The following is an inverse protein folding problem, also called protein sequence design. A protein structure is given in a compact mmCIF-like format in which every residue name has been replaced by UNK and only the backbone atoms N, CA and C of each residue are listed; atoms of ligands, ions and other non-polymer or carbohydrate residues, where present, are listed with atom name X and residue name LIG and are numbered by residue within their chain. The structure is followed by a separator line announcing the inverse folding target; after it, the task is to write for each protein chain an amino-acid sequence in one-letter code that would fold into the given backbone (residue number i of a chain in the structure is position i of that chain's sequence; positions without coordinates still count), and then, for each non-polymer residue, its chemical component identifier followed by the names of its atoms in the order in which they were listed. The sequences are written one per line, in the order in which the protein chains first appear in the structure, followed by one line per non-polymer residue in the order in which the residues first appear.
data_IF_521111207782
#
_entry.id   IF_521111207782
#
_cell.length_a   1.000
_cell.length_b   1.000
_cell.length_c   1.000
_cell.angle_alpha   90.00
_cell.angle_beta   90.00
_cell.angle_gamma   90.00
#
_symmetry.space_group_name_H-M   'P 1'
#
loop_
_entity.id
_entity.type
_entity.pdbx_description
1 polymer ?
#
# COMPACT_ATOMS: atom_id res chain seq x y z
N UNK A 1 -33.10 -5.06 -6.83
CA UNK A 1 -31.86 -4.85 -6.40
C UNK A 1 -31.14 -5.38 -5.82
N UNK A 2 -30.83 -6.63 -5.32
CA UNK A 2 -30.04 -8.11 -5.34
C UNK A 2 -29.25 -8.12 -6.34
N UNK A 3 -30.04 -8.13 -7.65
CA UNK A 3 -29.44 -8.55 -9.04
C UNK A 3 -28.05 -7.52 -9.15
N UNK A 4 -28.39 -6.59 -8.83
CA UNK A 4 -27.04 -5.33 -9.00
C UNK A 4 -25.70 -5.73 -8.17
N UNK A 5 -26.09 -6.31 -6.86
CA UNK A 5 -25.28 -6.65 -5.98
C UNK A 5 -24.59 -7.65 -6.19
N UNK A 6 -25.11 -8.69 -6.72
CA UNK A 6 -24.29 -10.39 -6.99
C UNK A 6 -23.92 -9.41 -8.43
N UNK A 7 -24.23 -8.66 -9.24
CA UNK A 7 -23.24 -8.43 -10.65
C UNK A 7 -22.47 -7.94 -10.35
N UNK A 8 -22.37 -6.60 -9.16
CA UNK A 8 -21.22 -5.69 -9.20
C UNK A 8 -19.58 -6.78 -7.80
N UNK A 9 -20.54 -8.17 -7.27
CA UNK A 9 -19.70 -8.77 -6.58
C UNK A 9 -18.96 -9.75 -7.64
N UNK A 10 -19.69 -10.35 -8.68
CA UNK A 10 -18.74 -10.99 -9.57
C UNK A 10 -17.73 -10.39 -10.51
N UNK A 11 -18.61 -9.36 -10.64
CA UNK A 11 -17.25 -8.01 -11.70
C UNK A 11 -16.46 -7.95 -10.83
N UNK A 12 -16.39 -7.69 -9.59
CA UNK A 12 -15.27 -7.14 -8.94
C UNK A 12 -13.90 -8.23 -8.52
N UNK A 13 -14.68 -9.57 -8.13
CA UNK A 13 -14.10 -10.48 -7.66
C UNK A 13 -12.24 -10.36 -8.30
N UNK A 14 -12.78 -10.91 -9.34
CA UNK A 14 -11.17 -11.42 -10.39
C UNK A 14 -10.35 -10.16 -10.28
N UNK A 15 -11.07 -8.68 -10.31
CA UNK A 15 -9.89 -7.62 -10.25
C UNK A 15 -8.95 -7.86 -8.96
N UNK A 16 -9.44 -8.03 -7.67
CA UNK A 16 -9.20 -8.17 -6.26
C UNK A 16 -8.52 -9.05 -6.36
N UNK A 17 -8.54 -10.61 -7.18
CA UNK A 17 -7.28 -11.13 -6.98
C UNK A 17 -6.09 -10.72 -7.54
N UNK A 18 -6.31 -9.91 -8.79
CA UNK A 18 -5.11 -9.42 -9.44
C UNK A 18 -4.03 -8.27 -8.80
N UNK A 19 -5.29 -7.42 -7.52
CA UNK A 19 -4.65 -6.62 -7.03
C UNK A 19 -3.96 -7.68 -5.75
N UNK A 20 -4.44 -8.78 -5.51
CA UNK A 20 -3.32 -9.60 -4.34
C UNK A 20 -2.48 -10.25 -5.14
N UNK A 21 -2.40 -10.01 -6.13
CA UNK A 21 -0.78 -9.94 -7.49
C UNK A 21 -0.05 -9.24 -7.44
N UNK A 22 -0.75 -7.89 -7.12
CA UNK A 22 0.00 -6.63 -7.29
C UNK A 22 1.78 -6.78 -6.75
N UNK A 23 2.91 -6.71 -7.50
CA UNK A 23 4.30 -6.75 -7.24
C UNK A 23 4.04 -5.30 -7.13
N UNK A 24 4.29 -4.80 -5.94
CA UNK A 24 5.27 -3.75 -5.78
C UNK A 24 6.43 -3.15 -6.21
N UNK A 25 7.20 -3.54 -7.62
CA UNK A 25 8.07 -3.70 -7.89
C UNK A 25 8.83 -2.27 -7.87
N UNK A 26 9.86 -1.65 -7.91
CA UNK A 26 10.50 -0.37 -8.38
C UNK A 26 10.56 0.10 -10.29
N UNK A 27 10.36 -1.18 -10.68
CA UNK A 27 9.89 -1.29 -12.25
C UNK A 27 8.78 -1.05 -12.83
N UNK A 28 7.55 -1.26 -11.38
CA UNK A 28 6.33 -0.79 -12.12
C UNK A 28 5.93 0.11 -12.07
N UNK A 29 5.39 0.55 -13.29
CA UNK A 29 5.24 2.35 -13.34
C UNK A 29 3.74 2.54 -12.80
N UNK A 30 2.82 1.82 -12.31
CA UNK A 30 1.43 1.52 -12.07
C UNK A 30 1.81 2.19 -10.35
N UNK A 31 2.50 1.90 -10.10
CA UNK A 31 3.18 2.05 -8.26
C UNK A 31 3.27 3.52 -8.16
N UNK A 32 4.46 3.69 -9.02
CA UNK A 32 4.85 5.25 -9.08
C UNK A 32 4.05 6.15 -9.71
N UNK A 33 2.74 6.11 -10.62
CA UNK A 33 1.45 6.60 -10.94
C UNK A 33 0.52 6.82 -9.46
N UNK A 34 0.68 5.06 -9.00
CA UNK A 34 -0.55 5.80 -7.99
C UNK A 34 0.30 6.84 -6.39
N UNK A 35 1.73 6.53 -6.44
CA UNK A 35 2.68 7.63 -5.72
C UNK A 35 2.24 8.69 -6.06
N UNK A 36 2.50 9.12 -7.14
CA UNK A 36 1.93 10.61 -7.50
C UNK A 36 0.74 11.39 -7.45
N UNK A 37 -0.07 10.24 -8.04
CA UNK A 37 -1.35 10.82 -7.33
C UNK A 37 -1.39 10.76 -5.94
N UNK A 38 -1.26 10.01 -5.32
CA UNK A 38 -1.21 9.96 -3.87
C UNK A 38 -0.80 11.38 -3.63
N UNK A 39 0.68 11.62 -3.79
CA UNK A 39 1.70 13.12 -3.55
C UNK A 39 0.62 14.06 -3.89
N UNK A 40 -0.25 13.92 -5.24
CA UNK A 40 -1.00 15.26 -5.81
C UNK A 40 -2.12 15.84 -4.74
N UNK A 41 -3.01 14.69 -4.23
CA UNK A 41 -3.97 14.77 -3.61
C UNK A 41 -3.44 15.23 -1.89
N UNK A 42 -2.25 14.78 -1.52
CA UNK A 42 -1.60 15.29 -0.42
C UNK A 42 -1.02 16.44 -0.60
N UNK A 43 -0.33 17.20 -1.38
CA UNK A 43 -0.41 18.02 -1.91
C UNK A 43 -1.00 19.41 -1.58
N UNK A 44 -2.29 19.13 -1.70
CA UNK A 44 -3.46 19.90 -1.34
C UNK A 44 -3.96 20.33 -0.36
N UNK A 45 -3.67 19.56 1.27
CA UNK A 45 -4.08 19.42 2.60
C UNK A 45 -2.56 19.48 3.18
N UNK A 46 -1.48 19.28 2.54
CA UNK A 46 0.09 19.00 3.25
C UNK A 46 1.16 20.33 3.13
N UNK A 47 2.11 20.80 3.21
CA UNK A 47 3.22 21.26 2.78
C UNK A 47 3.81 20.54 2.01
N UNK A 48 4.10 20.29 0.72
CA UNK A 48 5.20 20.30 -0.24
C UNK A 48 6.18 18.87 0.68
N UNK A 49 7.55 19.50 1.83
CA UNK A 49 7.82 18.68 2.49
C UNK A 49 6.83 17.21 2.82
N UNK A 50 6.35 18.00 3.75
CA UNK A 50 5.41 16.64 4.36
C UNK A 50 5.21 15.36 3.85
N UNK A 51 4.30 16.36 2.48
CA UNK A 51 3.69 15.00 1.32
C UNK A 51 4.93 14.60 0.77
N UNK A 52 6.16 15.30 0.52
CA UNK A 52 7.14 14.01 -0.18
C UNK A 52 7.56 13.26 0.54
N UNK A 53 8.02 13.79 2.15
CA UNK A 53 8.61 12.90 3.53
C UNK A 53 7.38 11.82 3.07
N UNK A 54 6.34 11.75 3.23
CA UNK A 54 5.14 10.90 3.29
C UNK A 54 4.96 9.57 2.22
N UNK A 55 4.56 10.47 1.44
CA UNK A 55 4.92 9.35 -0.15
C UNK A 55 6.25 8.86 0.03
N UNK A 56 7.60 9.14 0.34
CA UNK A 56 8.78 8.50 0.28
C UNK A 56 8.67 7.36 1.29
N UNK A 57 8.45 7.32 2.63
CA UNK A 57 8.26 6.48 3.31
C UNK A 57 7.08 5.21 2.61
N UNK A 58 6.07 5.65 2.34
CA UNK A 58 5.27 4.94 2.14
C UNK A 58 5.81 3.58 1.01
N UNK A 59 6.58 4.42 0.50
CA UNK A 59 7.43 3.92 -0.95
C UNK A 59 8.25 3.02 -0.71
N UNK A 60 9.09 3.45 0.63
CA UNK A 60 10.09 2.16 1.18
C UNK A 60 9.89 1.14 1.75
N UNK A 61 8.14 1.42 2.29
CA UNK A 61 7.55 0.26 3.06
C UNK A 61 7.15 -0.62 1.85
N UNK A 62 6.43 -0.33 1.19
CA UNK A 62 5.79 -1.13 0.07
C UNK A 62 6.79 -2.03 -0.58
N UNK A 63 7.61 -1.06 -0.92
CA UNK A 63 9.12 -1.74 -1.90
C UNK A 63 9.54 -2.52 -1.07
N UNK A 64 9.99 -2.53 0.43
CA UNK A 64 10.71 -3.04 1.51
C UNK A 64 9.94 -4.77 1.89
N UNK A 65 8.43 -4.66 1.59
CA UNK A 65 7.54 -5.51 2.11
C UNK A 65 7.22 -6.41 0.80
N UNK A 66 7.62 -5.91 -0.22
CA UNK A 66 7.58 -7.17 -1.44
C UNK A 66 8.87 -7.69 -1.95
N UNK A 67 10.06 -6.84 -1.62
CA UNK A 67 11.50 -7.33 -1.23
C UNK A 67 11.70 -8.65 0.03
N UNK A 68 10.84 -8.45 1.21
CA UNK A 68 10.51 -9.56 1.61
C UNK A 68 9.76 -10.37 1.37
N UNK A 69 8.54 -10.40 0.64
CA UNK A 69 7.99 -11.27 0.14
C UNK A 69 8.75 -11.75 -0.54
N UNK A 70 9.57 -11.67 -2.00
CA UNK A 70 10.25 -12.63 -2.67
C UNK A 70 11.08 -12.88 -2.07
N UNK A 71 11.63 -12.92 -1.02
CA UNK A 71 12.75 -13.38 -0.50
C UNK A 71 12.16 -14.49 0.52
N UNK A 72 11.07 -14.41 1.42
CA UNK A 72 10.47 -15.38 2.27
C UNK A 72 10.12 -16.54 0.94
N UNK A 73 9.46 -15.91 -0.30
CA UNK A 73 9.55 -17.26 -1.43
C UNK A 73 10.88 -18.29 -1.64
N UNK A 74 11.42 -17.00 -1.81
CA UNK A 74 12.99 -18.11 -2.28
C UNK A 74 13.16 -18.74 -1.17
N UNK A 75 12.90 -18.69 -0.38
CA UNK A 75 13.40 -19.41 1.33
C UNK A 75 12.60 -20.83 1.46
N UNK A 76 11.24 -20.77 0.78
CA UNK A 76 10.65 -21.81 0.29
C UNK A 76 9.66 -21.96 1.70
N UNK A 77 9.15 -20.54 2.78
CA UNK A 77 8.97 -20.30 3.89
C UNK A 77 6.99 -20.72 3.35
N UNK A 78 6.47 -20.06 2.27
CA UNK A 78 5.27 -20.09 2.12
C UNK A 78 4.37 -21.59 1.57
N UNK A 79 5.25 -22.90 2.08
CA UNK A 79 4.53 -23.83 1.58
C UNK A 79 3.18 -24.64 2.34
N UNK A 80 2.98 -23.42 3.39
CA UNK A 80 1.71 -23.19 4.22
C UNK A 80 0.31 -21.96 4.00
N UNK A 81 1.10 -21.12 2.77
CA UNK A 81 0.53 -20.21 2.85
C UNK A 81 -0.20 -19.22 3.55
N UNK A 82 0.88 -19.47 4.78
CA UNK A 82 0.27 -18.28 5.96
C UNK A 82 1.02 -17.16 6.08
N UNK A 83 2.78 -16.94 5.21
CA UNK A 83 3.47 -16.28 5.55
C UNK A 83 3.04 -14.82 4.79
N UNK A 84 2.81 -15.20 3.81
CA UNK A 84 2.56 -13.78 2.53
C UNK A 84 1.22 -13.07 3.20
N UNK A 85 0.11 -13.13 3.34
CA UNK A 85 -0.77 -12.56 3.83
C UNK A 85 -0.68 -11.79 4.93
N UNK A 86 0.14 -12.62 6.17
CA UNK A 86 0.43 -11.67 7.55
C UNK A 86 1.38 -10.99 7.13
N UNK A 87 2.53 -11.14 5.87
CA UNK A 87 3.46 -9.74 6.20
C UNK A 87 2.50 -8.58 5.29
N UNK A 88 1.92 -8.59 4.71
CA UNK A 88 0.92 -7.81 4.27
C UNK A 88 0.05 -6.58 5.08
N UNK A 89 -0.75 -8.10 5.77
CA UNK A 89 -1.60 -7.43 6.67
C UNK A 89 -1.18 -6.46 7.94
N UNK A 90 0.41 -6.96 8.27
CA UNK A 90 1.49 -6.33 8.79
C UNK A 90 1.92 -4.86 8.42
N UNK A 91 2.19 -5.09 7.07
CA UNK A 91 2.17 -3.63 6.08
C UNK A 91 1.58 -3.08 5.76
N UNK A 92 0.34 -3.12 5.81
CA UNK A 92 -1.20 -1.93 5.99
C UNK A 92 -1.17 -1.48 7.26
N UNK A 93 -1.13 -2.59 8.63
CA UNK A 93 -0.92 -1.58 9.81
C UNK A 93 0.28 -0.35 10.14
N UNK A 94 1.21 -0.58 9.89
CA UNK A 94 2.19 -0.21 10.01
C UNK A 94 1.95 1.44 8.95
N UNK A 95 1.35 0.88 7.74
CA UNK A 95 1.41 2.19 7.06
C UNK A 95 -0.05 2.98 7.89
N UNK A 96 -1.05 2.41 8.19
CA UNK A 96 -1.77 2.97 9.10
C UNK A 96 -1.48 3.67 10.09
N UNK A 97 -0.47 3.54 11.22
CA UNK A 97 0.14 3.91 11.84
C UNK A 97 1.20 5.32 11.87
N UNK A 98 1.49 5.09 10.83
CA UNK A 98 2.56 6.21 10.13
C UNK A 98 1.54 7.49 9.41
N UNK A 99 0.77 6.93 9.31
CA UNK A 99 -0.58 8.02 8.94
C UNK A 99 -1.23 8.49 9.88
N UNK A 100 -1.50 7.81 10.72
CA UNK A 100 -1.74 8.76 11.74
C UNK A 100 -0.79 9.30 12.70
N UNK A 101 0.70 9.01 12.64
CA UNK A 101 1.51 9.72 12.83
C UNK A 101 1.61 11.24 12.46
N UNK A 102 1.77 10.97 10.88
CA UNK A 102 2.03 12.53 9.99
C UNK A 102 1.09 12.93 10.13
N UNK A 103 -0.50 12.46 10.48
CA UNK A 103 -1.93 13.55 10.73
C UNK A 103 -1.84 14.41 11.99
N UNK A 104 -0.98 13.66 13.40
CA UNK A 104 -1.74 13.93 14.51
C UNK A 104 0.15 14.48 14.69
N UNK A 105 0.85 14.14 14.42
CA UNK A 105 2.43 14.26 15.59
C UNK A 105 3.29 15.39 15.03
N UNK A 106 3.13 15.20 13.53
CA UNK A 106 3.61 16.03 11.99
C UNK A 106 2.65 17.21 12.13
N UNK A 107 1.57 17.30 12.29
CA UNK A 107 0.20 18.14 11.94
C UNK A 107 0.87 19.08 12.87
N UNK A 108 0.96 19.43 14.28
CA UNK A 108 1.00 20.32 15.38
C UNK A 108 2.39 20.80 15.35
N UNK A 109 3.40 20.49 15.21
CA UNK A 109 4.92 20.68 14.93
C UNK A 109 5.22 21.91 13.80
N UNK A 110 4.45 22.59 13.18
CA UNK A 110 4.52 23.44 12.36
C UNK A 110 3.78 25.01 12.04
N UNK A 111 2.85 24.51 13.77
CA UNK A 111 1.79 26.15 13.78
C UNK A 111 2.98 26.99 15.14
#
# INVERSE_FOLDING_TARGET
MLKILYRIKNFSYPYWQELRNFNFSIFNPLFWLGLFILFLILLRFWRIRKSFSFCLTLALILLGTTKLENILLSLGVDRQGFGLPLLRTGAFFIIGIIFVYYLLVRGDSER
#
